data_IF_461017449469
#
_entry.id   IF_461017449469
#
_cell.length_a   1.000
_cell.length_b   1.000
_cell.length_c   1.000
_cell.angle_alpha   90.00
_cell.angle_beta   90.00
_cell.angle_gamma   90.00
#
_symmetry.space_group_name_H-M   'P 1'
#
loop_
_entity.id
_entity.type
_entity.pdbx_description
1 polymer ?
#
# COMPACT_ATOMS: atom_id res chain seq x y z
N UNK A 1 -16.79 30.31 -12.70
CA UNK A 1 -15.71 29.33 -11.98
C UNK A 1 -15.91 27.79 -11.15
N UNK A 2 -17.16 28.06 -10.84
CA UNK A 2 -17.56 27.12 -9.58
C UNK A 2 -17.93 25.42 -10.84
N UNK A 3 -18.12 25.68 -11.67
CA UNK A 3 -18.79 24.55 -12.99
C UNK A 3 -17.67 24.16 -13.17
N UNK A 4 -15.77 24.83 -13.45
CA UNK A 4 -14.89 24.42 -14.05
C UNK A 4 -14.15 22.89 -12.53
N UNK A 5 -14.29 23.63 -11.60
CA UNK A 5 -13.77 22.58 -10.12
C UNK A 5 -14.82 21.47 -9.76
N UNK A 6 -16.05 21.39 -10.96
CA UNK A 6 -16.71 20.26 -10.76
C UNK A 6 -16.49 19.22 -11.48
N UNK A 7 -15.62 19.56 -12.58
CA UNK A 7 -15.30 18.69 -14.12
C UNK A 7 -14.01 18.00 -13.52
N UNK A 8 -13.33 19.18 -13.06
CA UNK A 8 -11.88 18.45 -12.03
C UNK A 8 -12.30 16.62 -11.96
N UNK A 9 -13.22 17.20 -10.34
CA UNK A 9 -13.74 15.70 -9.53
C UNK A 9 -14.86 15.09 -10.27
N UNK A 10 -15.08 15.00 -11.64
CA UNK A 10 -15.70 14.11 -12.28
C UNK A 10 -14.64 13.59 -13.16
N UNK A 11 -13.21 13.74 -13.36
CA UNK A 11 -12.37 13.15 -14.22
C UNK A 11 -11.52 12.20 -13.00
N UNK A 12 -10.94 12.88 -11.75
CA UNK A 12 -10.79 11.57 -10.92
C UNK A 12 -11.67 10.45 -10.42
N UNK A 13 -12.43 10.09 -11.10
CA UNK A 13 -13.04 9.05 -11.07
C UNK A 13 -12.79 7.79 -12.06
N UNK A 14 -11.56 7.82 -12.67
CA UNK A 14 -10.58 6.30 -12.91
C UNK A 14 -10.21 6.12 -11.59
N UNK A 15 -10.54 4.91 -10.46
CA UNK A 15 -10.84 5.18 -9.35
C UNK A 15 -9.24 4.08 -9.02
N UNK A 16 -8.51 4.48 -8.67
CA UNK A 16 -6.98 4.18 -8.15
C UNK A 16 -6.83 2.76 -8.09
N UNK A 17 -6.66 2.02 -9.32
CA UNK A 17 -6.31 1.12 -9.98
C UNK A 17 -5.15 -0.39 -8.69
N UNK A 18 -4.54 0.98 -8.11
CA UNK A 18 -3.15 0.06 -7.32
C UNK A 18 -3.23 0.85 -6.13
N UNK A 19 -2.84 0.52 -5.08
CA UNK A 19 -3.27 1.39 -3.74
C UNK A 19 -1.48 0.12 -3.30
N UNK A 20 -0.72 1.33 -2.48
CA UNK A 20 0.63 0.48 -1.95
C UNK A 20 0.83 1.28 -0.83
N UNK A 21 1.31 0.29 0.22
CA UNK A 21 1.34 0.39 1.90
C UNK A 21 2.82 -0.51 1.66
N UNK A 22 3.54 0.66 2.20
CA UNK A 22 5.40 0.14 2.72
C UNK A 22 4.97 -0.11 4.43
N UNK A 23 5.62 -0.99 4.48
CA UNK A 23 6.24 -1.51 6.32
C UNK A 23 7.19 -1.37 6.32
N UNK A 24 8.01 -0.45 7.58
CA UNK A 24 9.02 -0.84 7.74
C UNK A 24 9.41 -1.24 9.00
N UNK A 25 9.96 -2.41 9.03
CA UNK A 25 9.84 -3.38 10.23
C UNK A 25 11.02 -3.20 11.23
N UNK A 26 12.37 -2.90 10.61
CA UNK A 26 13.86 -2.98 11.19
C UNK A 26 14.29 -0.97 11.69
N UNK A 27 13.48 -0.40 11.53
CA UNK A 27 14.20 1.12 11.87
C UNK A 27 13.41 1.54 13.28
N UNK A 28 14.34 1.52 13.92
CA UNK A 28 14.37 1.71 15.73
C UNK A 28 14.08 2.96 16.05
N UNK A 29 14.49 4.13 14.94
CA UNK A 29 15.10 5.39 15.43
C UNK A 29 14.46 6.13 13.96
N UNK A 30 13.22 7.34 14.63
CA UNK A 30 12.70 8.36 14.13
C UNK A 30 13.98 9.11 12.91
N UNK A 31 15.68 8.87 12.71
CA UNK A 31 16.37 9.63 12.29
C UNK A 31 16.29 8.55 10.91
N UNK A 32 16.48 6.76 11.02
CA UNK A 32 16.79 5.96 9.98
C UNK A 32 15.74 6.40 8.94
N UNK A 33 14.30 6.22 9.61
CA UNK A 33 13.40 6.87 9.30
C UNK A 33 13.19 7.57 7.95
N UNK A 34 13.70 8.85 8.57
CA UNK A 34 14.28 10.17 7.90
C UNK A 34 14.85 9.64 6.76
N UNK A 35 15.85 9.37 6.75
CA UNK A 35 17.04 8.37 5.94
C UNK A 35 16.37 7.71 5.15
N UNK A 36 15.51 6.79 5.10
CA UNK A 36 15.07 5.61 4.48
C UNK A 36 13.91 6.10 3.85
N UNK A 37 13.34 7.18 3.88
CA UNK A 37 12.19 7.88 3.59
C UNK A 37 12.81 8.76 2.01
N UNK A 38 13.65 9.91 2.41
CA UNK A 38 14.29 10.23 1.68
C UNK A 38 15.87 9.56 0.87
N UNK A 39 16.07 8.67 0.93
CA UNK A 39 16.57 7.12 0.43
C UNK A 39 15.83 6.95 -0.73
N UNK A 40 14.38 5.97 -0.40
CA UNK A 40 13.66 5.60 -1.18
C UNK A 40 13.03 6.59 -2.49
N UNK A 41 12.72 8.57 -1.59
CA UNK A 41 12.27 9.30 -2.20
C UNK A 41 13.09 9.42 -3.20
N UNK A 42 14.77 9.50 -3.40
CA UNK A 42 16.08 9.58 -4.56
C UNK A 42 16.31 8.29 -5.65
N UNK A 43 15.62 7.36 -4.65
CA UNK A 43 16.17 6.08 -5.88
C UNK A 43 14.67 6.57 -6.59
N UNK A 44 13.64 6.70 -6.56
CA UNK A 44 12.49 6.67 -7.10
C UNK A 44 13.39 7.82 -8.29
N UNK A 45 13.35 8.67 -7.75
CA UNK A 45 13.91 9.85 -8.63
C UNK A 45 14.96 9.51 -9.71
N UNK A 46 15.73 8.76 -9.24
CA UNK A 46 16.79 8.69 -10.31
C UNK A 46 16.20 7.34 -11.30
N UNK A 47 15.28 6.79 -11.05
CA UNK A 47 14.68 5.66 -11.60
C UNK A 47 13.90 5.78 -13.01
N UNK A 48 12.91 7.37 -12.51
CA UNK A 48 12.33 7.88 -13.59
C UNK A 48 12.57 9.40 -14.12
N UNK A 49 13.30 9.21 -15.43
CA UNK A 49 13.35 10.31 -15.85
C UNK A 49 12.05 10.71 -16.12
N UNK A 50 11.34 11.63 -15.28
CA UNK A 50 9.89 12.32 -15.63
C UNK A 50 8.62 11.47 -15.97
N UNK A 51 7.51 11.30 -15.05
CA UNK A 51 6.12 11.90 -14.98
C UNK A 51 5.47 11.34 -13.71
N UNK A 52 5.90 11.62 -12.47
CA UNK A 52 5.12 11.30 -11.90
C UNK A 52 5.48 11.43 -10.20
N UNK A 53 5.77 12.83 -9.92
CA UNK A 53 5.76 12.99 -8.50
C UNK A 53 4.69 13.10 -7.39
N UNK A 54 3.54 12.95 -8.06
CA UNK A 54 2.31 12.48 -7.19
C UNK A 54 2.45 11.56 -6.77
N UNK A 55 2.97 10.42 -7.68
CA UNK A 55 2.57 8.65 -7.65
C UNK A 55 3.97 8.50 -6.01
N UNK A 56 5.20 9.77 -5.76
CA UNK A 56 6.33 9.48 -4.87
C UNK A 56 5.66 10.26 -3.48
N UNK A 57 4.56 11.29 -3.59
CA UNK A 57 4.04 11.87 -2.62
C UNK A 57 3.07 11.15 -1.88
N UNK A 58 2.21 10.06 -3.17
CA UNK A 58 1.11 9.16 -2.41
C UNK A 58 1.72 7.72 -2.15
N UNK A 59 3.50 7.70 -2.19
CA UNK A 59 4.09 6.20 -1.35
C UNK A 59 4.88 7.02 -0.28
N UNK A 60 5.14 8.35 -0.12
CA UNK A 60 5.78 8.41 0.85
C UNK A 60 4.80 8.99 2.13
N UNK A 61 3.41 8.91 1.67
CA UNK A 61 2.22 9.40 2.81
C UNK A 61 1.44 8.60 3.29
N UNK A 62 2.20 6.67 2.44
CA UNK A 62 1.40 4.98 3.12
C UNK A 62 2.48 4.95 3.71
N UNK A 63 3.71 5.65 3.98
CA UNK A 63 4.99 4.68 4.69
C UNK A 63 4.53 4.35 6.03
N UNK A 64 4.90 2.99 6.40
CA UNK A 64 3.97 2.87 8.04
C UNK A 64 4.96 2.20 8.91
N UNK A 65 5.28 2.41 9.79
CA UNK A 65 6.21 1.78 11.27
C UNK A 65 5.76 0.89 11.58
N UNK A 66 6.99 -0.45 11.65
CA UNK A 66 6.12 -1.69 12.57
C UNK A 66 5.74 -2.79 11.96
N UNK A 67 5.18 -3.86 12.09
CA UNK A 67 4.51 -4.73 11.58
C UNK A 67 3.44 -4.22 11.35
N UNK A 68 2.23 -4.61 9.65
CA UNK A 68 1.04 -4.72 9.93
C UNK A 68 0.41 -4.97 10.73
N UNK A 69 -0.75 -4.02 11.19
CA UNK A 69 -1.38 -4.89 12.28
C UNK A 69 -3.01 -5.76 11.18
N UNK A 70 -2.84 -6.83 10.64
CA UNK A 70 -3.96 -7.41 9.72
C UNK A 70 -5.15 -7.24 10.07
N UNK A 71 -5.40 -7.37 11.11
CA UNK A 71 -7.24 -7.25 11.12
C UNK A 71 -7.67 -5.60 11.16
N UNK A 72 -6.59 -4.60 11.32
CA UNK A 72 -6.59 -3.46 11.27
C UNK A 72 -7.33 -3.58 9.41
N UNK A 73 -5.95 -3.74 8.55
CA UNK A 73 -5.96 -3.79 7.32
C UNK A 73 -7.53 -4.54 6.14
N UNK A 74 -7.18 -5.72 7.24
CA UNK A 74 -8.53 -6.15 6.57
C UNK A 74 -9.57 -5.80 6.97
N UNK A 75 -10.00 -5.51 8.08
CA UNK A 75 -10.92 -4.85 7.91
C UNK A 75 -11.55 -3.41 6.96
N UNK A 76 -9.80 -2.79 6.90
CA UNK A 76 -10.75 -1.83 5.99
C UNK A 76 -11.17 -2.01 4.51
N UNK A 77 -10.60 -3.41 4.31
CA UNK A 77 -10.79 -3.69 2.98
C UNK A 77 -12.27 -3.94 2.87
N UNK A 78 -12.47 -4.99 3.83
CA UNK A 78 -13.80 -5.13 3.95
C UNK A 78 -15.08 -4.18 3.86
N UNK A 79 -14.15 -3.08 4.37
CA UNK A 79 -15.27 -1.57 4.49
C UNK A 79 -15.49 -1.21 3.14
N UNK A 80 -14.25 -1.25 1.75
CA UNK A 80 -14.57 -0.88 0.92
C UNK A 80 -15.42 -1.40 -0.13
N UNK A 81 -15.96 -2.69 0.79
CA UNK A 81 -16.61 -3.08 -0.51
C UNK A 81 -16.50 -2.99 -2.10
N UNK A 82 -15.21 -3.54 -2.13
CA UNK A 82 -14.97 -3.90 -3.65
C UNK A 82 -15.10 -5.09 -4.31
N UNK A 83 -15.84 -6.36 -3.36
CA UNK A 83 -16.24 -7.35 -4.26
C UNK A 83 -15.53 -8.53 -3.15
N UNK A 84 -15.69 -9.41 -4.17
CA UNK A 84 -14.24 -10.48 -3.63
C UNK A 84 -12.78 -10.31 -2.96
N UNK A 85 -11.76 -10.37 -2.67
CA UNK A 85 -11.11 -10.36 -2.07
C UNK A 85 -10.07 -11.57 -2.07
N UNK A 86 -8.81 -11.82 -2.72
CA UNK A 86 -8.02 -12.08 -3.06
C UNK A 86 -6.54 -11.63 -2.68
N UNK A 87 -5.90 -12.84 -1.81
CA UNK A 87 -4.67 -12.32 -1.48
C UNK A 87 -3.54 -13.29 -2.17
N UNK A 88 -2.40 -12.20 -2.33
CA UNK A 88 -1.32 -12.57 -2.83
C UNK A 88 0.16 -12.94 -2.12
N UNK A 89 0.56 -13.73 -1.75
CA UNK A 89 1.96 -13.42 -0.92
C UNK A 89 3.06 -14.25 -1.58
N UNK A 90 4.08 -13.61 -1.15
CA UNK A 90 5.42 -14.06 -1.82
C UNK A 90 6.58 -13.67 -0.58
N UNK A 91 7.28 -14.32 0.52
CA UNK A 91 7.79 -13.93 1.78
C UNK A 91 8.16 -14.84 2.37
N UNK A 92 8.83 -14.77 3.92
CA UNK A 92 9.04 -15.54 4.44
C UNK A 92 7.53 -16.83 5.19
N UNK A 93 8.12 -17.67 5.50
CA UNK A 93 6.77 -18.81 6.11
C UNK A 93 6.51 -18.43 6.55
N UNK A 94 6.50 -17.64 8.14
CA UNK A 94 5.90 -16.99 9.15
C UNK A 94 4.97 -16.25 8.77
N UNK A 95 5.32 -15.20 8.15
CA UNK A 95 4.12 -14.54 7.94
C UNK A 95 3.15 -15.08 6.71
N UNK A 96 3.92 -16.04 5.91
CA UNK A 96 2.55 -16.36 4.97
C UNK A 96 1.72 -17.54 5.70
N UNK A 97 2.06 -17.71 7.38
CA UNK A 97 0.94 -18.57 7.67
C UNK A 97 -0.05 -18.02 8.88
N UNK A 98 0.50 -16.25 9.00
CA UNK A 98 -0.37 -15.33 9.67
C UNK A 98 -1.53 -15.34 8.98
N UNK A 99 -0.59 -14.83 7.65
CA UNK A 99 -1.43 -14.53 6.35
C UNK A 99 -2.59 -15.13 6.20
N UNK A 100 -2.38 -16.39 6.01
CA UNK A 100 -3.52 -17.83 5.75
C UNK A 100 -4.51 -17.86 6.91
N UNK A 101 -3.73 -17.35 8.03
CA UNK A 101 -4.76 -17.42 9.24
C UNK A 101 -6.22 -16.52 9.04
N UNK A 102 -5.27 -14.98 8.57
CA UNK A 102 -6.43 -14.48 8.88
C UNK A 102 -7.60 -14.14 7.45
N UNK A 103 -6.73 -14.83 6.22
CA UNK A 103 -7.52 -14.73 5.17
C UNK A 103 -8.50 -15.91 5.65
N UNK A 104 -8.53 -16.92 6.26
CA UNK A 104 -10.05 -17.96 6.79
C UNK A 104 -10.93 -17.00 7.52
N UNK A 105 -10.37 -16.45 8.63
CA UNK A 105 -11.11 -15.63 9.42
C UNK A 105 -11.85 -14.53 8.72
N UNK A 106 -11.43 -13.57 8.13
CA UNK A 106 -12.20 -12.66 6.90
C UNK A 106 -12.93 -13.29 5.33
N UNK A 107 -12.56 -14.76 5.12
CA UNK A 107 -13.42 -15.21 3.95
C UNK A 107 -12.38 -14.78 2.90
N UNK A 108 -11.53 -14.49 2.70
CA UNK A 108 -10.83 -14.02 1.56
C UNK A 108 -9.55 -15.35 0.96
N UNK A 109 -10.03 -15.50 -0.62
CA UNK A 109 -9.36 -16.15 -0.99
C UNK A 109 -7.76 -16.12 -0.77
N UNK A 110 -6.48 -17.30 -0.33
CA UNK A 110 -5.34 -17.06 0.06
C UNK A 110 -4.48 -17.98 -1.12
N UNK A 111 -3.39 -17.22 -1.80
CA UNK A 111 -2.71 -17.89 -2.73
C UNK A 111 -1.23 -17.56 -2.32
N UNK A 112 -0.40 -18.72 -1.84
CA UNK A 112 0.96 -18.77 -2.08
C UNK A 112 2.30 -18.72 -3.45
N UNK A 113 2.22 -17.51 -3.59
CA UNK A 113 3.20 -17.52 -5.12
C UNK A 113 4.78 -17.53 -4.44
N UNK A 114 5.39 -18.22 -5.90
CA UNK A 114 6.67 -18.50 -5.66
C UNK A 114 7.36 -17.62 -7.34
N UNK A 115 7.61 -16.29 -7.29
CA UNK A 115 8.03 -15.80 -8.29
C UNK A 115 9.46 -15.68 -8.56
#
# INVERSE_FOLDING_TARGET
MEIEQQRLRQNSDKGSLLEVHLYVTSAQSQADLKALNVYLSLDLIGRENSANCDAVDGIRQRTKHGRPDWDQVFTELLCQKKGKISVFYCGPPSLSAELTTKCRQYGFAYKKELF
#
